data_IF_352919475532
#
_entry.id   IF_352919475532
#
_cell.length_a   1.000
_cell.length_b   1.000
_cell.length_c   1.000
_cell.angle_alpha   90.00
_cell.angle_beta   90.00
_cell.angle_gamma   90.00
#
_symmetry.space_group_name_H-M   'P 1'
#
loop_
_entity.id
_entity.type
_entity.pdbx_description
1 polymer ?
#
# COMPACT_ATOMS: atom_id res chain seq x y z
N UNK A 1 23.76 -12.30 -49.85
CA UNK A 1 23.98 -11.79 -48.51
C UNK A 1 22.43 -11.09 -47.94
N UNK A 2 22.34 -10.25 -48.79
CA UNK A 2 20.89 -9.62 -48.66
C UNK A 2 19.79 -10.20 -48.17
N UNK A 3 19.15 -11.85 -48.92
CA UNK A 3 18.40 -12.69 -48.03
C UNK A 3 18.63 -12.84 -46.89
N UNK A 4 19.70 -13.58 -46.53
CA UNK A 4 20.40 -14.01 -45.33
C UNK A 4 19.73 -13.43 -43.92
N UNK A 5 20.43 -11.90 -43.88
CA UNK A 5 20.02 -10.81 -43.32
C UNK A 5 18.73 -10.26 -42.87
N UNK A 6 17.88 -10.88 -43.62
CA UNK A 6 16.05 -10.99 -43.78
C UNK A 6 16.04 -12.08 -42.94
N UNK A 7 16.38 -12.98 -43.00
CA UNK A 7 15.87 -14.20 -41.99
C UNK A 7 16.37 -14.59 -40.92
N UNK A 8 17.56 -14.08 -40.59
CA UNK A 8 18.12 -13.73 -39.23
C UNK A 8 17.28 -12.66 -38.62
N UNK A 9 16.70 -11.92 -39.04
CA UNK A 9 16.33 -10.94 -38.28
C UNK A 9 14.59 -10.98 -38.49
N UNK A 10 14.05 -11.63 -39.00
CA UNK A 10 12.32 -12.13 -38.79
C UNK A 10 12.76 -13.38 -37.64
N UNK A 11 14.08 -14.25 -37.71
CA UNK A 11 13.95 -15.02 -36.61
C UNK A 11 13.92 -14.57 -35.48
N UNK A 12 14.97 -13.26 -35.03
CA UNK A 12 15.07 -12.62 -34.07
C UNK A 12 14.05 -12.28 -33.54
N UNK A 13 13.17 -11.22 -34.29
CA UNK A 13 12.12 -10.63 -34.00
C UNK A 13 11.10 -11.78 -33.87
N UNK A 14 11.13 -13.15 -33.77
CA UNK A 14 9.94 -13.92 -33.69
C UNK A 14 10.57 -14.56 -32.03
N UNK A 15 11.75 -14.52 -31.88
CA UNK A 15 12.15 -15.04 -30.36
C UNK A 15 12.01 -14.10 -29.46
N UNK A 16 11.93 -12.75 -29.78
CA UNK A 16 11.65 -11.62 -28.53
C UNK A 16 9.70 -11.68 -28.72
N UNK A 17 9.20 -12.17 -29.16
CA UNK A 17 7.78 -12.25 -29.10
C UNK A 17 7.10 -13.72 -28.41
N UNK A 18 8.02 -14.43 -28.13
CA UNK A 18 7.89 -15.58 -26.85
C UNK A 18 8.13 -15.47 -25.37
N UNK A 19 8.63 -14.07 -24.74
CA UNK A 19 8.69 -14.03 -23.64
C UNK A 19 8.01 -12.86 -23.09
N UNK A 20 6.99 -12.68 -23.57
CA UNK A 20 6.12 -12.13 -22.45
C UNK A 20 5.17 -13.33 -21.91
N UNK A 21 5.59 -13.96 -20.73
CA UNK A 21 4.52 -14.30 -20.17
C UNK A 21 3.66 -13.38 -18.82
N UNK A 22 2.64 -13.55 -19.40
CA UNK A 22 1.98 -12.28 -18.96
C UNK A 22 1.85 -12.53 -17.55
N UNK A 23 2.15 -11.50 -17.00
CA UNK A 23 2.62 -11.25 -15.18
C UNK A 23 0.87 -12.08 -15.01
N UNK A 24 1.26 -12.92 -14.51
CA UNK A 24 -0.20 -13.23 -13.85
C UNK A 24 -1.12 -12.54 -12.32
N UNK A 25 -1.73 -11.96 -12.96
CA UNK A 25 -2.88 -10.87 -12.39
C UNK A 25 -2.85 -11.58 -10.78
N UNK A 26 -2.88 -11.08 -9.97
CA UNK A 26 -2.71 -11.86 -8.42
C UNK A 26 -4.06 -11.95 -8.16
N UNK A 27 -4.83 -13.29 -7.36
CA UNK A 27 -6.16 -13.29 -7.10
C UNK A 27 -6.45 -12.46 -5.79
N UNK A 28 -5.59 -12.45 -4.90
CA UNK A 28 -5.48 -11.98 -3.71
C UNK A 28 -4.62 -10.93 -3.37
N UNK A 29 -4.65 -9.54 -2.74
CA UNK A 29 -3.41 -8.68 -2.60
C UNK A 29 -3.72 -7.76 -0.64
N UNK A 30 -2.69 -8.77 -0.10
CA UNK A 30 -2.90 -7.74 1.33
C UNK A 30 -1.57 -7.30 1.43
N UNK A 31 -1.96 -6.01 1.97
CA UNK A 31 -0.97 -4.94 2.73
C UNK A 31 -1.61 -4.62 4.29
N UNK A 32 -0.25 -5.23 5.01
CA UNK A 32 -0.30 -4.88 6.30
C UNK A 32 0.43 -3.65 6.34
N UNK A 33 0.65 -2.62 7.54
CA UNK A 33 0.39 -1.46 7.81
C UNK A 33 1.08 -1.31 9.04
N UNK A 34 2.29 -1.34 9.63
CA UNK A 34 2.79 -1.53 10.97
C UNK A 34 2.59 0.57 11.16
N UNK A 35 1.66 0.99 11.31
CA UNK A 35 2.01 2.35 11.61
C UNK A 35 2.83 3.14 13.11
N UNK A 36 3.45 3.71 12.51
CA UNK A 36 4.49 4.14 13.75
C UNK A 36 5.74 3.14 13.47
N UNK A 37 5.50 2.10 13.22
CA UNK A 37 6.51 0.63 13.50
C UNK A 37 7.84 1.35 12.62
N UNK A 38 8.71 1.22 13.76
CA UNK A 38 10.54 1.42 12.74
C UNK A 38 11.19 -0.08 12.97
N UNK A 39 12.02 0.03 12.70
CA UNK A 39 12.98 -0.95 12.88
C UNK A 39 13.63 -1.94 14.24
N UNK A 40 13.23 -0.71 14.92
CA UNK A 40 13.87 -1.09 16.29
C UNK A 40 12.48 -1.37 17.28
N UNK A 41 11.10 -1.49 16.74
CA UNK A 41 10.31 -2.20 16.92
C UNK A 41 10.23 -3.58 16.40
N UNK A 42 10.53 -3.73 15.18
CA UNK A 42 10.97 -5.39 14.48
C UNK A 42 12.14 -5.97 15.41
N UNK A 43 13.05 -5.40 16.05
CA UNK A 43 14.32 -6.01 16.96
C UNK A 43 14.06 -5.93 17.86
N UNK A 44 13.07 -5.27 18.75
CA UNK A 44 12.82 -5.45 19.99
C UNK A 44 11.89 -6.89 20.16
N UNK A 45 10.93 -6.71 19.32
CA UNK A 45 9.52 -7.83 19.01
C UNK A 45 10.66 -9.26 18.61
N UNK A 46 11.49 -9.48 17.71
CA UNK A 46 12.69 -10.30 17.47
C UNK A 46 13.00 -10.95 18.96
N UNK A 47 13.65 -10.57 19.66
CA UNK A 47 14.35 -10.38 20.83
C UNK A 47 13.35 -11.00 21.84
N UNK A 48 12.60 -10.25 22.25
CA UNK A 48 11.23 -10.34 23.05
C UNK A 48 10.76 -11.93 22.38
N UNK A 49 10.13 -12.34 21.48
CA UNK A 49 9.57 -13.59 21.29
C UNK A 49 10.95 -14.66 21.13
N UNK A 50 12.05 -14.11 21.13
CA UNK A 50 13.28 -15.69 21.57
C UNK A 50 13.58 -15.65 23.04
N UNK A 51 13.21 -14.86 24.07
CA UNK A 51 13.50 -14.90 25.65
C UNK A 51 11.78 -15.38 26.33
N UNK A 52 11.10 -15.12 25.78
CA UNK A 52 9.70 -15.56 26.09
C UNK A 52 9.44 -17.22 25.61
N UNK A 53 9.49 -17.00 24.37
CA UNK A 53 9.56 -18.90 24.09
C UNK A 53 7.97 -18.86 23.22
N UNK A 54 7.73 -19.26 22.21
CA UNK A 54 6.68 -19.85 22.20
C UNK A 54 6.35 -21.26 21.89
N UNK A 55 4.94 -21.75 22.38
CA UNK A 55 5.09 -23.07 22.41
C UNK A 55 5.62 -24.02 21.22
N UNK A 56 5.43 -23.70 20.17
CA UNK A 56 6.42 -23.79 18.79
C UNK A 56 7.75 -23.69 18.50
N UNK A 57 8.52 -22.88 19.57
CA UNK A 57 10.06 -23.31 19.63
C UNK A 57 10.83 -22.59 18.63
N UNK A 58 10.13 -21.70 17.47
CA UNK A 58 10.63 -20.89 16.41
C UNK A 58 9.69 -19.74 16.55
N UNK A 59 10.32 -18.77 17.07
CA UNK A 59 10.04 -16.86 17.17
C UNK A 59 10.30 -15.78 16.37
N UNK A 60 10.56 -15.98 14.95
CA UNK A 60 10.79 -15.25 13.94
C UNK A 60 9.80 -15.04 13.35
N UNK A 61 9.34 -13.17 13.05
CA UNK A 61 8.66 -12.81 12.58
C UNK A 61 9.21 -13.45 10.98
N UNK A 62 8.19 -13.62 10.65
CA UNK A 62 7.88 -13.70 9.10
C UNK A 62 8.46 -12.81 7.52
N UNK A 63 8.10 -11.40 8.01
CA UNK A 63 7.78 -10.46 7.51
C UNK A 63 9.09 -9.52 7.02
N UNK A 64 10.43 -9.72 7.71
CA UNK A 64 11.84 -10.01 7.66
C UNK A 64 12.27 -10.86 7.06
N UNK A 65 12.15 -12.01 6.39
CA UNK A 65 12.12 -12.76 5.80
C UNK A 65 11.67 -12.60 4.08
N UNK A 66 10.71 -12.29 3.96
CA UNK A 66 10.17 -11.58 2.36
C UNK A 66 11.50 -11.62 1.62
N UNK A 67 11.31 -12.08 0.49
CA UNK A 67 12.06 -12.06 -0.82
C UNK A 67 12.65 -10.98 -1.37
N UNK A 68 11.72 -9.86 -1.17
CA UNK A 68 11.75 -8.37 -1.53
C UNK A 68 11.50 -7.41 -0.66
N UNK A 69 12.80 -6.96 -0.50
CA UNK A 69 12.81 -5.54 0.74
C UNK A 69 12.98 -4.21 0.02
N UNK A 70 12.61 -3.40 0.88
CA UNK A 70 13.25 -1.88 0.31
C UNK A 70 12.72 -0.75 1.03
N UNK A 71 13.39 0.30 0.83
CA UNK A 71 13.44 1.59 2.61
C UNK A 71 12.90 2.83 1.06
N UNK A 72 11.75 3.32 2.13
CA UNK A 72 11.43 4.45 1.67
C UNK A 72 11.33 5.69 2.14
N UNK A 73 11.82 6.71 1.63
CA UNK A 73 11.48 8.54 2.37
C UNK A 73 10.36 8.89 3.00
N UNK A 74 9.86 8.61 4.41
CA UNK A 74 8.86 8.65 5.04
C UNK A 74 7.98 10.14 4.86
N UNK A 75 9.01 11.16 4.90
CA UNK A 75 8.37 12.15 5.05
C UNK A 75 7.20 12.86 4.16
N UNK A 76 6.72 13.48 4.71
CA UNK A 76 5.53 14.22 4.12
C UNK A 76 6.06 15.09 2.95
N UNK A 77 4.58 15.66 2.27
CA UNK A 77 5.39 16.84 1.12
C UNK A 77 5.32 18.26 1.78
N UNK A 78 5.10 18.65 3.31
CA UNK A 78 4.95 19.56 3.98
C UNK A 78 6.33 19.08 4.96
N UNK A 79 6.61 18.49 5.77
CA UNK A 79 7.11 18.16 7.32
C UNK A 79 8.72 16.89 6.69
N UNK A 80 9.78 16.80 7.34
CA UNK A 80 10.37 16.05 7.72
C UNK A 80 10.17 14.76 8.33
N UNK A 81 9.36 15.08 9.11
CA UNK A 81 8.34 13.99 10.07
C UNK A 81 6.81 14.09 9.85
N UNK A 82 6.51 12.85 9.09
CA UNK A 82 4.96 12.87 8.78
C UNK A 82 4.13 12.43 9.44
N UNK A 83 3.15 12.48 9.35
CA UNK A 83 1.77 12.15 10.00
C UNK A 83 1.43 10.63 9.58
N UNK A 84 0.24 9.85 9.83
CA UNK A 84 0.10 8.87 9.65
C UNK A 84 -1.25 8.83 8.05
N UNK A 85 -1.73 10.06 8.45
CA UNK A 85 -2.73 10.70 7.16
C UNK A 85 -1.92 11.33 5.70
N UNK A 86 -0.93 11.44 6.18
CA UNK A 86 0.52 11.97 4.73
C UNK A 86 0.91 10.60 4.31
N UNK A 87 0.88 9.93 5.51
CA UNK A 87 2.05 8.29 5.34
C UNK A 87 0.94 7.18 4.33
N UNK A 88 -0.23 6.70 5.25
CA UNK A 88 -1.31 6.74 3.95
C UNK A 88 -1.71 6.91 2.80
N UNK A 89 -1.74 7.94 2.86
CA UNK A 89 -1.82 8.68 1.51
C UNK A 89 -1.03 8.47 0.30
N UNK A 90 0.11 8.75 0.73
CA UNK A 90 1.42 8.38 0.04
C UNK A 90 1.13 6.66 -0.24
N UNK A 91 0.92 5.96 0.80
CA UNK A 91 0.88 4.22 0.46
C UNK A 91 -0.30 4.35 -0.71
N UNK A 92 -1.05 4.75 -0.47
CA UNK A 92 -2.56 4.34 -1.10
C UNK A 92 -2.34 5.07 -2.21
N UNK A 93 -1.76 5.92 -3.03
CA UNK A 93 -1.84 6.72 -4.19
C UNK A 93 -0.65 6.95 -4.78
N UNK A 94 0.52 6.63 -4.10
CA UNK A 94 1.77 7.02 -4.53
C UNK A 94 2.15 8.69 -4.35
N UNK A 95 1.56 9.22 -4.27
CA UNK A 95 1.40 10.87 -4.42
C UNK A 95 1.71 11.22 -2.51
N UNK A 96 2.83 12.24 -2.81
CA UNK A 96 3.04 12.85 -1.26
C UNK A 96 1.90 13.77 -0.65
N UNK A 97 1.58 13.93 0.23
CA UNK A 97 0.53 15.16 0.49
C UNK A 97 1.32 15.58 1.89
N UNK A 98 0.84 17.05 2.30
CA UNK A 98 0.63 17.93 3.52
C UNK A 98 0.20 16.76 5.16
N UNK A 99 0.81 16.75 6.14
CA UNK A 99 0.55 16.59 7.11
C UNK A 99 -1.30 17.15 7.26
N UNK A 100 -1.36 16.09 8.03
CA UNK A 100 -2.87 15.90 8.37
C UNK A 100 -4.30 16.19 7.77
N UNK A 101 -3.59 15.45 6.19
CA UNK A 101 -4.48 15.51 4.54
C UNK A 101 -4.26 14.32 4.56
N UNK A 102 -5.92 13.77 3.95
CA UNK A 102 -5.90 12.52 3.40
C UNK A 102 -6.77 12.31 2.40
N UNK A 103 -6.04 11.39 1.55
CA UNK A 103 -6.29 11.17 0.26
C UNK A 103 -6.79 12.29 -0.83
N UNK A 104 -5.94 13.63 -0.72
CA UNK A 104 -5.66 14.90 -1.39
C UNK A 104 -4.42 15.29 -1.57
N UNK A 105 -4.38 16.01 -2.95
CA UNK A 105 -2.81 16.29 -3.24
C UNK A 105 -2.43 17.48 -2.00
N UNK A 106 -1.20 18.17 -1.77
CA UNK A 106 -0.59 18.72 -1.14
C UNK A 106 -1.45 20.19 -0.95
N UNK A 107 -2.30 20.27 -2.12
CA UNK A 107 -2.55 22.11 -2.26
C UNK A 107 -4.22 21.58 -1.60
N UNK A 108 -4.78 20.63 -1.15
CA UNK A 108 -6.11 20.29 -0.92
C UNK A 108 -6.73 20.52 -1.93
N UNK A 109 -6.65 20.50 -3.10
CA UNK A 109 -7.37 20.85 -4.47
C UNK A 109 -8.38 20.03 -5.04
N UNK A 110 -7.93 18.65 -4.96
CA UNK A 110 -8.03 17.62 -5.67
C UNK A 110 -7.50 16.37 -4.62
N UNK A 111 -9.59 15.57 -5.00
CA UNK A 111 -8.73 14.13 -4.62
C UNK A 111 -8.26 12.72 -5.17
N UNK A 112 -7.20 12.38 -4.10
CA UNK A 112 -6.51 11.38 -5.08
C UNK A 112 -7.07 9.86 -5.62
N UNK A 113 -7.04 8.79 -5.93
CA UNK A 113 -7.31 7.97 -6.61
C UNK A 113 -6.42 7.06 -6.11
N UNK A 114 -6.66 6.17 -4.88
CA UNK A 114 -6.39 5.13 -4.40
C UNK A 114 -6.04 3.83 -5.00
N UNK A 115 -4.98 3.37 -4.96
CA UNK A 115 -4.70 1.80 -5.01
C UNK A 115 -6.05 0.91 -5.08
N UNK A 116 -6.77 1.03 -3.89
CA UNK A 116 -8.29 0.22 -3.51
C UNK A 116 -9.18 0.62 -4.36
N UNK A 117 -9.32 1.95 -4.87
CA UNK A 117 -10.59 2.10 -5.55
C UNK A 117 -9.86 2.01 -7.02
N UNK A 118 -8.58 1.67 -7.69
CA UNK A 118 -8.41 1.45 -8.74
C UNK A 118 -8.52 0.15 -8.75
N UNK A 119 -8.45 -0.96 -7.78
CA UNK A 119 -8.38 -2.30 -7.79
C UNK A 119 -10.19 -2.58 -7.83
N UNK A 120 -10.29 -1.43 -7.36
CA UNK A 120 -12.39 -1.88 -7.20
C UNK A 120 -12.76 -1.89 -8.53
N UNK A 121 -12.49 -0.84 -9.17
CA UNK A 121 -13.06 -0.44 -10.67
C UNK A 121 -12.22 -1.62 -11.63
N UNK A 122 -11.49 -2.55 -11.69
CA UNK A 122 -10.96 -3.74 -11.84
C UNK A 122 -11.66 -5.05 -11.29
N UNK A 123 -13.16 -4.92 -10.58
CA UNK A 123 -13.76 -6.23 -10.17
C UNK A 123 -12.87 -6.65 -8.73
N UNK A 124 -11.68 -6.14 -8.37
CA UNK A 124 -11.43 -6.73 -7.00
C UNK A 124 -12.59 -6.25 -6.50
N UNK A 125 -12.49 -7.39 -5.16
CA UNK A 125 -13.54 -7.13 -3.91
C UNK A 125 -12.70 -6.40 -2.42
N UNK A 126 -12.69 -5.02 -1.95
CA UNK A 126 -11.92 -4.07 -1.16
C UNK A 126 -12.01 -4.34 0.20
N UNK A 127 -11.85 -4.85 1.21
CA UNK A 127 -11.67 -5.01 2.84
C UNK A 127 -10.96 -4.36 3.29
N UNK A 128 -10.90 -3.33 4.00
CA UNK A 128 -10.22 -2.41 5.10
C UNK A 128 -10.48 -2.90 6.31
N UNK A 129 -9.65 -3.18 7.24
CA UNK A 129 -9.65 -3.70 8.86
C UNK A 129 -8.09 -2.92 9.32
N UNK A 130 -8.45 -2.47 10.15
CA UNK A 130 -7.43 -1.52 11.37
C UNK A 130 -7.86 -2.02 12.63
N UNK A 131 -7.10 -1.94 13.54
CA UNK A 131 -7.19 -2.17 15.30
C UNK A 131 -6.88 -0.68 15.99
N UNK A 132 -7.56 -0.02 14.94
CA UNK A 132 -7.78 1.79 15.31
C UNK A 132 -9.25 1.99 14.96
N UNK A 133 -10.22 2.89 14.84
CA UNK A 133 -11.63 3.23 14.29
C UNK A 133 -11.60 3.62 13.02
N UNK A 134 -12.54 3.42 12.47
CA UNK A 134 -12.37 2.81 10.91
C UNK A 134 -12.07 4.56 10.42
N UNK A 135 -12.99 5.28 10.59
CA UNK A 135 -13.00 6.76 10.60
C UNK A 135 -11.31 7.57 10.82
N UNK A 136 -10.23 6.81 11.24
CA UNK A 136 -9.40 7.09 11.69
C UNK A 136 -8.70 7.38 10.28
N UNK A 137 -7.28 7.96 10.35
CA UNK A 137 -6.75 8.93 9.26
C UNK A 137 -5.97 7.69 8.53
N UNK A 138 -5.30 6.44 8.68
CA UNK A 138 -4.64 5.72 8.08
C UNK A 138 -5.45 4.61 6.95
N UNK A 139 -6.03 3.63 7.73
CA UNK A 139 -7.63 3.33 6.92
C UNK A 139 -8.17 4.62 5.65
N UNK A 140 -8.46 5.64 6.78
CA UNK A 140 -9.09 6.89 5.52
C UNK A 140 -8.26 7.17 4.14
N UNK A 141 -6.61 7.17 4.55
CA UNK A 141 -5.97 6.96 3.11
C UNK A 141 -6.80 6.46 2.22
N UNK A 142 -7.31 5.25 1.85
CA UNK A 142 -7.73 4.15 0.99
C UNK A 142 -8.63 4.46 0.52
N UNK A 143 -9.66 5.48 1.44
CA UNK A 143 -11.32 5.42 0.69
C UNK A 143 -11.56 7.07 0.96
N UNK A 144 -10.70 7.46 1.68
CA UNK A 144 -11.61 8.83 2.18
C UNK A 144 -10.85 10.48 0.90
N UNK A 145 -10.87 11.46 0.89
CA UNK A 145 -10.58 12.64 0.71
C UNK A 145 -11.23 13.57 1.04
N UNK A 146 -10.03 14.34 2.07
CA UNK A 146 -10.89 15.04 3.15
C UNK A 146 -9.37 16.09 4.11
N UNK A 147 -9.03 17.56 3.85
CA UNK A 147 -8.30 18.28 4.09
C UNK A 147 -7.87 18.26 5.08
N UNK A 148 -8.77 17.45 6.42
CA UNK A 148 -7.64 17.42 7.49
C UNK A 148 -8.50 16.18 8.54
N UNK A 149 -7.53 15.09 9.10
CA UNK A 149 -7.66 13.75 9.80
C UNK A 149 -8.72 14.08 10.41
N UNK A 150 -9.07 15.09 11.54
CA UNK A 150 -9.73 15.61 12.42
C UNK A 150 -11.29 15.40 11.94
N UNK A 151 -11.51 15.44 11.30
CA UNK A 151 -13.03 15.40 10.08
C UNK A 151 -12.98 13.63 10.15
N UNK A 152 -13.64 13.26 10.95
CA UNK A 152 -13.67 12.35 10.98
C UNK A 152 -15.63 11.57 10.90
N UNK A 153 -16.49 12.31 10.94
CA UNK A 153 -17.47 12.01 10.44
C UNK A 153 -17.61 11.91 9.22
N UNK A 154 -16.82 13.39 8.25
CA UNK A 154 -16.52 13.03 6.83
C UNK A 154 -16.05 12.29 6.42
N UNK A 155 -14.94 11.75 7.11
CA UNK A 155 -14.45 10.25 6.45
C UNK A 155 -14.91 9.08 6.85
N UNK A 156 -16.38 8.93 8.10
CA UNK A 156 -16.90 7.85 7.96
C UNK A 156 -17.82 8.22 6.94
N UNK A 157 -18.21 9.42 5.93
CA UNK A 157 -19.20 9.57 5.17
C UNK A 157 -18.25 8.90 3.98
N UNK A 158 -17.16 9.20 3.44
CA UNK A 158 -16.65 8.89 2.79
C UNK A 158 -16.47 7.34 2.65
N UNK A 159 -16.17 6.45 3.87
CA UNK A 159 -16.09 5.14 3.81
C UNK A 159 -17.42 4.02 3.47
N UNK A 160 -18.67 5.03 4.51
CA UNK A 160 -19.85 4.42 3.61
C UNK A 160 -20.11 4.54 1.89
N UNK A 161 -19.98 5.54 1.85
CA UNK A 161 -19.88 6.05 0.02
C UNK A 161 -18.82 5.27 -0.58
N UNK A 162 -17.45 4.61 -0.36
CA UNK A 162 -16.31 4.04 -0.90
C UNK A 162 -17.39 2.77 -1.94
N UNK A 163 -18.23 2.36 -1.86
CA UNK A 163 -18.43 0.90 -2.18
C UNK A 163 -17.64 -0.02 -1.87
N UNK A 164 -16.59 -0.28 -1.29
CA UNK A 164 -16.29 -0.95 -0.59
C UNK A 164 -16.82 -2.25 0.12
N UNK A 165 -16.32 -3.72 -0.17
CA UNK A 165 -17.02 -4.72 0.17
C UNK A 165 -16.99 -5.53 1.77
N UNK A 166 -16.16 -4.73 2.68
CA UNK A 166 -15.62 -5.02 4.19
C UNK A 166 -15.27 -4.00 4.90
N UNK A 167 -15.64 -3.37 5.94
CA UNK A 167 -14.79 -2.91 6.38
C UNK A 167 -14.60 -3.41 8.39
N UNK A 168 -13.75 -3.51 9.08
CA UNK A 168 -13.39 -4.22 10.56
C UNK A 168 -12.35 -3.28 11.26
N UNK A 169 -13.03 -2.75 12.21
CA UNK A 169 -12.49 -1.80 13.26
C UNK A 169 -13.23 -1.33 14.52
N UNK A 170 -12.64 -1.03 14.96
CA UNK A 170 -13.18 -0.14 16.69
C UNK A 170 -14.62 1.35 16.11
#
# INVERSE_FOLDING_TARGET
MKKLLRCSLLGLLLLCSVVVNGAQVPKYIFLFIGDGMGFNHVEATQIYAEKVGTDTGECSLLFPTFPVMTQVCTRSASHLITCSSAAATALATGEKTTNYVIGMDAEKNHGLKSLARQLKDKGYKIGIITSASIDHATPGGFYASQPDRSMYYEIGVDAANSGFDFFGGA
#
